data_IF_757148195555
#
_entry.id   IF_757148195555
#
_cell.length_a   1.000
_cell.length_b   1.000
_cell.length_c   1.000
_cell.angle_alpha   90.00
_cell.angle_beta   90.00
_cell.angle_gamma   90.00
#
_symmetry.space_group_name_H-M   'P 1'
#
loop_
_entity.id
_entity.type
_entity.pdbx_description
1 polymer ?
#
# COMPACT_ATOMS: atom_id res chain seq x y z
N UNK A 1 -37.60 -12.60 -22.13
CA UNK A 1 -37.85 -12.23 -20.47
C UNK A 1 -36.78 -12.29 -19.73
N UNK A 2 -36.92 -11.34 -18.88
CA UNK A 2 -35.87 -11.50 -17.81
C UNK A 2 -37.05 -11.68 -16.50
N UNK A 3 -36.59 -12.61 -15.54
CA UNK A 3 -37.50 -12.79 -14.48
C UNK A 3 -36.89 -11.91 -13.59
N UNK A 4 -37.78 -10.88 -12.92
CA UNK A 4 -37.29 -10.30 -11.78
C UNK A 4 -37.53 -11.04 -10.65
N UNK A 5 -36.58 -11.49 -9.77
CA UNK A 5 -36.24 -12.19 -8.65
C UNK A 5 -36.20 -10.76 -7.71
N UNK A 6 -37.67 -10.36 -7.26
CA UNK A 6 -38.11 -9.28 -6.37
C UNK A 6 -37.59 -10.10 -5.09
N UNK A 7 -36.32 -9.93 -4.70
CA UNK A 7 -36.04 -10.37 -3.05
C UNK A 7 -36.90 -9.72 -2.17
N UNK A 8 -37.66 -10.68 -1.25
CA UNK A 8 -38.30 -9.80 -0.22
C UNK A 8 -37.85 -8.98 0.42
N UNK A 9 -38.40 -7.64 0.91
CA UNK A 9 -38.27 -6.81 1.86
C UNK A 9 -37.71 -7.77 2.79
N UNK A 10 -36.21 -7.49 3.58
CA UNK A 10 -36.11 -8.03 5.00
C UNK A 10 -36.85 -7.18 6.28
N UNK A 11 -37.80 -7.75 6.78
CA UNK A 11 -38.64 -6.92 7.79
C UNK A 11 -37.65 -6.51 8.78
N UNK A 12 -38.38 -5.85 9.32
CA UNK A 12 -37.43 -4.57 10.19
C UNK A 12 -38.95 -4.54 11.04
N UNK A 13 -38.03 -3.60 12.59
CA UNK A 13 -38.76 -3.85 14.11
C UNK A 13 -38.40 -2.39 14.53
N UNK A 14 -39.94 -1.52 15.02
CA UNK A 14 -39.70 -0.02 15.37
C UNK A 14 -39.45 -0.18 16.66
N UNK A 15 -38.40 0.30 16.95
CA UNK A 15 -37.46 0.53 18.53
C UNK A 15 -38.46 1.47 19.33
N UNK A 16 -38.68 1.78 20.69
CA UNK A 16 -39.47 2.42 21.38
C UNK A 16 -38.68 3.80 21.22
N UNK A 17 -37.38 3.49 20.29
CA UNK A 17 -36.45 4.93 20.53
C UNK A 17 -37.00 5.95 19.09
N UNK A 18 -37.76 5.13 18.43
CA UNK A 18 -38.04 5.66 17.01
C UNK A 18 -37.28 5.57 15.91
N UNK A 19 -36.12 4.35 16.11
CA UNK A 19 -35.16 3.48 15.56
C UNK A 19 -35.65 2.23 14.64
N UNK A 20 -36.08 2.14 13.63
CA UNK A 20 -35.78 1.32 12.16
C UNK A 20 -34.64 -0.10 12.67
N UNK A 21 -34.85 -1.14 13.06
CA UNK A 21 -33.87 -2.20 12.58
C UNK A 21 -34.34 -3.25 11.69
N UNK A 22 -33.52 -3.13 10.72
CA UNK A 22 -33.27 -4.30 9.89
C UNK A 22 -33.45 -5.89 10.98
N UNK A 23 -34.15 -6.52 10.41
CA UNK A 23 -34.11 -8.07 11.27
C UNK A 23 -33.03 -8.96 10.46
N UNK A 24 -32.62 -8.59 9.30
CA UNK A 24 -31.03 -9.08 8.54
C UNK A 24 -29.50 -9.13 9.51
N UNK A 25 -29.10 -9.78 10.22
CA UNK A 25 -27.91 -9.32 10.90
C UNK A 25 -26.49 -9.71 9.65
N UNK A 26 -25.44 -8.39 10.08
CA UNK A 26 -23.97 -9.00 9.56
C UNK A 26 -23.46 -9.73 10.49
N UNK A 27 -22.77 -10.60 9.57
CA UNK A 27 -21.55 -11.57 9.94
C UNK A 27 -20.30 -10.47 10.26
N UNK A 28 -20.04 -9.25 9.62
CA UNK A 28 -19.03 -8.50 9.70
C UNK A 28 -19.64 -7.37 8.15
N UNK A 29 -18.81 -6.13 9.03
CA UNK A 29 -19.00 -4.46 7.65
C UNK A 29 -18.53 -4.51 6.43
N UNK A 30 -18.09 -5.66 5.69
CA UNK A 30 -17.46 -6.01 4.08
C UNK A 30 -19.38 -6.01 3.57
N UNK A 31 -20.37 -6.90 4.29
CA UNK A 31 -21.47 -8.10 3.79
C UNK A 31 -22.71 -6.50 3.79
N UNK A 32 -22.32 -5.38 3.62
CA UNK A 32 -22.70 -4.12 3.51
C UNK A 32 -24.29 -4.18 2.12
N UNK A 33 -25.27 -4.50 2.20
CA UNK A 33 -26.26 -4.27 1.42
C UNK A 33 -26.19 -3.28 0.35
N UNK A 34 -25.99 -3.79 -1.18
CA UNK A 34 -26.46 -2.55 -1.70
C UNK A 34 -27.89 -2.60 -1.86
N UNK A 35 -28.02 -1.15 -1.16
CA UNK A 35 -29.10 -0.90 -1.49
C UNK A 35 -30.16 -0.35 -2.71
N UNK A 36 -30.85 -1.41 -2.95
CA UNK A 36 -31.94 -1.79 -4.40
C UNK A 36 -32.47 -0.86 -3.59
N UNK A 37 -33.30 0.28 -4.29
CA UNK A 37 -34.54 0.86 -3.66
C UNK A 37 -35.89 0.26 -3.60
N UNK A 38 -36.01 0.19 -2.14
CA UNK A 38 -36.50 -0.07 -1.15
C UNK A 38 -37.83 0.63 -1.53
N UNK A 39 -38.77 0.73 -2.36
CA UNK A 39 -39.31 2.12 -2.38
C UNK A 39 -40.54 2.41 -1.27
N UNK A 40 -40.10 1.72 0.04
CA UNK A 40 -41.44 1.66 0.90
C UNK A 40 -40.57 1.60 2.22
N UNK A 41 -39.58 2.18 2.81
CA UNK A 41 -38.87 2.00 3.47
C UNK A 41 -38.79 3.40 4.74
N UNK A 42 -39.52 3.84 5.61
CA UNK A 42 -39.77 5.07 6.06
C UNK A 42 -38.80 6.10 6.26
N UNK A 43 -38.75 7.17 6.60
CA UNK A 43 -37.94 8.12 6.67
C UNK A 43 -37.37 7.87 8.09
N UNK A 44 -36.06 7.76 8.25
CA UNK A 44 -35.74 8.66 10.15
C UNK A 44 -34.17 7.36 10.28
N UNK A 45 -34.18 7.13 11.27
CA UNK A 45 -33.07 6.50 11.72
C UNK A 45 -32.93 5.46 11.81
N UNK A 46 -32.06 4.36 10.85
CA UNK A 46 -31.92 3.21 11.05
C UNK A 46 -30.53 2.58 11.41
N UNK A 47 -30.73 1.36 12.16
CA UNK A 47 -29.77 0.62 12.85
C UNK A 47 -29.95 -0.88 12.10
N UNK A 48 -28.79 -1.34 11.97
CA UNK A 48 -28.75 -2.88 11.39
C UNK A 48 -27.36 -3.58 12.44
N UNK A 49 -27.74 -4.98 12.95
CA UNK A 49 -27.05 -5.63 14.28
C UNK A 49 -26.02 -6.77 13.46
N UNK A 50 -24.84 -6.57 14.49
CA UNK A 50 -24.22 -7.97 14.36
C UNK A 50 -25.33 -9.52 14.63
N UNK A 51 -24.95 -10.47 14.22
CA UNK A 51 -25.71 -11.61 14.36
C UNK A 51 -25.73 -12.00 16.19
N UNK A 52 -24.83 -11.19 16.49
CA UNK A 52 -24.94 -11.46 18.09
C UNK A 52 -25.52 -10.56 18.89
N UNK A 53 -26.07 -9.21 18.29
CA UNK A 53 -27.08 -8.37 18.82
C UNK A 53 -26.71 -6.95 18.64
N UNK A 54 -24.93 -6.68 18.62
CA UNK A 54 -24.94 -5.39 18.70
C UNK A 54 -25.30 -4.74 17.51
N UNK A 55 -24.69 -3.35 18.07
CA UNK A 55 -24.59 -2.31 16.53
C UNK A 55 -24.07 -2.60 15.53
N UNK A 56 -24.21 -2.74 14.38
CA UNK A 56 -22.98 -2.36 13.61
C UNK A 56 -22.87 -1.48 12.80
N UNK A 57 -24.03 -0.50 12.33
CA UNK A 57 -24.08 0.18 11.39
C UNK A 57 -25.21 1.38 11.68
N UNK A 58 -25.42 2.79 12.33
CA UNK A 58 -26.67 3.58 11.92
C UNK A 58 -26.32 4.75 10.77
N UNK A 59 -27.23 4.75 10.23
CA UNK A 59 -27.51 6.01 9.28
C UNK A 59 -29.28 6.50 9.20
N UNK A 60 -29.00 6.86 8.00
CA UNK A 60 -30.61 7.85 8.13
C UNK A 60 -31.00 8.04 6.46
N UNK A 61 -32.30 7.38 6.84
CA UNK A 61 -33.24 7.42 5.03
C UNK A 61 -34.05 9.08 5.54
N UNK A 62 -33.92 9.36 3.98
CA UNK A 62 -34.42 10.68 3.51
C UNK A 62 -35.39 10.22 1.90
N UNK A 63 -36.22 10.49 2.08
CA UNK A 63 -37.07 9.91 0.32
C UNK A 63 -36.47 8.41 0.08
N UNK A 64 -36.49 7.67 0.85
CA UNK A 64 -36.16 6.16 0.75
C UNK A 64 -34.90 6.24 0.51
N UNK A 65 -33.93 7.25 -0.08
CA UNK A 65 -32.94 7.59 -0.17
C UNK A 65 -31.88 7.46 1.57
N UNK A 66 -30.03 6.70 1.51
CA UNK A 66 -29.46 7.45 2.49
C UNK A 66 -29.26 8.25 2.57
N UNK A 67 -28.82 9.67 3.47
CA UNK A 67 -28.70 10.77 3.18
C UNK A 67 -28.46 11.52 5.00
N UNK A 68 -27.00 11.70 4.98
CA UNK A 68 -26.52 11.86 6.15
C UNK A 68 -25.42 11.21 6.65
N UNK A 69 -24.72 11.42 7.87
CA UNK A 69 -24.32 11.08 8.62
C UNK A 69 -24.45 9.25 9.15
N UNK A 70 -23.58 8.48 8.64
CA UNK A 70 -23.67 6.99 8.59
C UNK A 70 -22.76 7.00 9.91
N UNK A 71 -22.52 6.07 10.60
CA UNK A 71 -21.57 5.35 11.65
C UNK A 71 -21.82 4.16 11.91
N UNK A 72 -20.27 3.26 11.56
CA UNK A 72 -20.27 2.05 12.05
C UNK A 72 -19.22 1.54 12.94
N UNK A 73 -19.78 0.33 13.08
CA UNK A 73 -19.34 0.34 15.21
C UNK A 73 -18.69 -1.11 15.11
N UNK A 74 -17.12 -1.19 15.58
CA UNK A 74 -16.95 -2.57 16.22
C UNK A 74 -17.70 -3.68 16.69
N UNK A 75 -17.66 -5.08 17.02
CA UNK A 75 -18.81 -5.93 17.55
C UNK A 75 -18.74 -5.69 19.15
N UNK A 76 -17.55 -4.76 19.53
CA UNK A 76 -17.21 -4.55 20.94
C UNK A 76 -18.48 -2.84 21.31
N UNK A 77 -19.04 -2.27 20.24
CA UNK A 77 -19.80 -1.42 20.18
C UNK A 77 -18.55 0.29 19.99
N UNK A 78 -17.31 -0.10 19.89
CA UNK A 78 -16.62 1.01 19.68
C UNK A 78 -16.60 1.86 17.75
N UNK A 79 -16.75 3.22 17.69
CA UNK A 79 -16.48 3.46 16.35
C UNK A 79 -15.72 2.87 15.93
N UNK A 80 -15.68 2.64 14.47
CA UNK A 80 -15.22 1.93 13.64
C UNK A 80 -15.26 3.14 12.48
N UNK A 81 -16.34 3.54 11.81
CA UNK A 81 -16.48 4.21 10.68
C UNK A 81 -17.34 5.45 10.65
N UNK A 82 -17.14 6.45 10.31
CA UNK A 82 -17.65 7.75 10.27
C UNK A 82 -17.73 8.03 8.81
N UNK A 83 -18.85 7.87 8.27
CA UNK A 83 -18.76 9.30 6.66
C UNK A 83 -20.43 9.47 6.80
N UNK A 84 -20.55 10.35 5.46
CA UNK A 84 -21.58 10.63 4.73
C UNK A 84 -21.94 10.18 3.20
N UNK A 85 -23.76 10.02 3.13
CA UNK A 85 -24.39 9.56 2.64
C UNK A 85 -24.77 10.82 1.88
N UNK A 86 -24.52 10.61 0.49
CA UNK A 86 -25.79 11.89 -0.63
C UNK A 86 -26.80 11.02 -1.66
N UNK A 87 -28.05 11.01 -1.34
CA UNK A 87 -28.85 10.26 -2.21
C UNK A 87 -27.96 8.27 -2.61
N UNK A 88 -27.74 7.73 -1.33
CA UNK A 88 -27.05 6.52 -1.32
C UNK A 88 -25.99 6.70 -1.75
N UNK A 89 -25.31 7.65 -2.55
CA UNK A 89 -23.61 7.53 -2.35
C UNK A 89 -22.79 8.39 -1.08
N UNK A 90 -21.80 7.55 -0.90
CA UNK A 90 -20.89 8.27 0.20
C UNK A 90 -20.35 9.58 -0.77
N UNK A 91 -20.51 10.66 -0.23
CA UNK A 91 -20.32 12.24 -0.08
C UNK A 91 -19.48 12.89 0.93
N UNK A 92 -17.97 13.17 0.46
CA UNK A 92 -17.22 13.82 1.20
C UNK A 92 -16.88 12.81 1.94
N UNK A 93 -15.76 13.57 3.64
CA UNK A 93 -14.83 12.48 4.35
C UNK A 93 -15.27 11.39 4.67
N UNK A 94 -15.00 9.78 4.30
CA UNK A 94 -14.78 8.78 5.35
C UNK A 94 -13.70 8.36 6.10
N UNK A 95 -14.07 8.39 7.61
CA UNK A 95 -12.95 7.89 8.22
C UNK A 95 -13.23 6.69 8.78
N UNK A 96 -11.90 6.22 8.91
CA UNK A 96 -11.77 4.48 9.63
C UNK A 96 -11.20 4.91 11.15
N UNK A 97 -11.48 4.36 11.62
CA UNK A 97 -10.58 4.21 13.22
C UNK A 97 -10.40 3.28 14.29
N UNK A 98 -9.10 2.88 14.42
CA UNK A 98 -8.89 1.70 15.14
C UNK A 98 -9.50 1.14 16.33
N UNK A 99 -9.25 0.37 16.78
CA UNK A 99 -10.21 -0.21 18.11
C UNK A 99 -10.35 0.47 19.61
N UNK A 100 -9.27 0.95 19.19
CA UNK A 100 -8.43 2.14 20.41
C UNK A 100 -9.16 3.31 19.99
N UNK A 101 -9.70 4.02 19.37
CA UNK A 101 -10.31 5.49 18.82
C UNK A 101 -9.71 6.09 18.14
N UNK A 102 -8.20 6.09 17.49
CA UNK A 102 -7.38 6.61 17.12
C UNK A 102 -7.70 7.20 15.07
N UNK A 103 -7.71 7.44 14.69
CA UNK A 103 -8.03 7.97 13.16
C UNK A 103 -6.57 6.84 12.28
N UNK A 104 -7.37 5.96 11.80
CA UNK A 104 -6.41 4.95 11.22
C UNK A 104 -6.49 5.25 9.74
N UNK A 105 -7.68 5.54 8.86
CA UNK A 105 -7.66 6.51 7.57
C UNK A 105 -8.85 7.14 7.53
N UNK A 106 -8.35 8.34 6.49
CA UNK A 106 -9.15 9.20 5.78
C UNK A 106 -9.14 9.39 4.35
N UNK A 107 -10.38 9.37 3.73
CA UNK A 107 -10.37 9.08 2.30
C UNK A 107 -11.54 10.29 2.07
N UNK A 108 -11.34 10.89 0.87
CA UNK A 108 -12.29 11.98 0.69
C UNK A 108 -12.94 11.17 -0.79
N UNK A 109 -14.38 11.35 -0.77
CA UNK A 109 -15.25 10.84 -1.79
C UNK A 109 -16.00 11.49 -2.27
N UNK A 110 -16.52 12.19 -3.78
CA UNK A 110 -17.51 12.54 -4.23
C UNK A 110 -18.36 11.61 -5.25
N UNK A 111 -19.99 12.09 -4.55
CA UNK A 111 -20.24 10.88 -5.51
C UNK A 111 -20.18 9.66 -5.75
N UNK A 112 -19.97 8.25 -4.66
CA UNK A 112 -19.44 7.51 -4.40
C UNK A 112 -17.99 6.73 -4.86
N UNK A 113 -17.42 7.96 -5.57
CA UNK A 113 -15.97 7.83 -6.25
C UNK A 113 -15.22 8.66 -5.39
N UNK A 114 -13.73 7.93 -4.80
CA UNK A 114 -12.50 8.21 -4.25
C UNK A 114 -12.01 9.46 -4.95
N UNK A 115 -12.17 10.81 -4.51
CA UNK A 115 -11.70 12.17 -5.44
C UNK A 115 -11.18 13.05 -4.26
N UNK A 116 -9.99 13.23 -4.78
CA UNK A 116 -8.78 13.99 -3.59
C UNK A 116 -8.32 13.17 -2.92
N UNK A 117 -6.99 13.68 -1.92
CA UNK A 117 -6.33 13.00 -1.00
C UNK A 117 -6.95 12.02 -0.41
N UNK A 118 -6.11 11.15 0.12
CA UNK A 118 -6.31 10.19 0.95
C UNK A 118 -5.10 10.07 1.85
N UNK A 119 -5.45 9.62 3.18
CA UNK A 119 -4.64 9.64 4.45
C UNK A 119 -4.81 8.26 5.22
N UNK A 120 -3.18 7.83 5.44
CA UNK A 120 -3.67 6.60 6.36
C UNK A 120 -2.16 6.78 7.52
N UNK A 121 -2.71 6.83 8.78
CA UNK A 121 -1.78 7.12 9.86
C UNK A 121 -1.41 5.45 10.35
N UNK A 122 -0.36 5.80 11.60
CA UNK A 122 -0.12 5.02 12.50
C UNK A 122 -0.78 5.03 13.80
N UNK A 123 -0.82 4.19 14.74
CA UNK A 123 -1.67 4.39 16.13
C UNK A 123 -1.49 5.18 16.74
N UNK A 124 0.06 5.66 16.71
CA UNK A 124 0.65 7.12 17.30
C UNK A 124 -0.17 8.84 16.62
N UNK A 125 -0.79 8.24 15.49
CA UNK A 125 -1.66 9.81 14.42
C UNK A 125 -0.20 9.87 13.83
N UNK A 126 0.58 9.65 13.75
CA UNK A 126 1.78 10.17 12.69
C UNK A 126 1.35 9.69 11.29
N UNK A 127 1.71 10.28 10.35
CA UNK A 127 0.97 9.38 8.72
C UNK A 127 2.04 8.61 8.25
N UNK A 128 1.41 7.22 7.71
CA UNK A 128 2.12 6.17 7.35
C UNK A 128 2.04 6.34 5.80
N UNK A 129 1.05 6.88 5.10
CA UNK A 129 0.88 7.36 3.72
C UNK A 129 0.14 8.17 3.15
N UNK A 130 0.32 8.81 2.11
CA UNK A 130 -1.00 9.89 1.26
C UNK A 130 -0.63 9.27 -0.22
N UNK A 131 -1.79 9.79 -0.64
CA UNK A 131 -1.75 9.77 -2.08
C UNK A 131 -2.96 10.74 -2.71
N UNK A 132 -3.43 10.74 -3.90
CA UNK A 132 -4.39 11.44 -4.92
C UNK A 132 -4.98 10.48 -5.61
N UNK A 133 -6.38 10.50 -5.61
CA UNK A 133 -7.34 10.10 -6.69
C UNK A 133 -8.00 11.15 -7.21
N UNK A 134 -8.26 10.55 -8.36
CA UNK A 134 -9.36 10.94 -9.54
C UNK A 134 -10.07 10.08 -9.52
N UNK A 135 -11.65 10.08 -9.41
CA UNK A 135 -12.57 9.06 -9.83
C UNK A 135 -12.30 7.74 -9.69
N UNK A 136 -11.85 7.57 -8.44
CA UNK A 136 -11.19 6.23 -8.08
C UNK A 136 -9.60 5.60 -8.99
N UNK A 137 -9.10 6.67 -9.60
CA UNK A 137 -8.05 6.42 -10.54
C UNK A 137 -7.21 7.05 -9.65
N UNK A 138 -5.45 6.41 -9.02
CA UNK A 138 -4.60 7.25 -8.75
C UNK A 138 -3.86 7.83 -9.48
N UNK A 139 -3.63 9.33 -8.81
CA UNK A 139 -2.77 10.48 -9.86
C UNK A 139 -1.86 10.76 -8.93
N UNK A 140 -1.17 11.83 -9.65
CA UNK A 140 -0.01 12.26 -8.84
C UNK A 140 1.06 11.37 -7.98
N UNK A 141 1.33 11.95 -7.02
CA UNK A 141 2.45 11.40 -5.58
C UNK A 141 2.06 10.38 -4.59
N UNK A 142 2.45 9.12 -4.61
CA UNK A 142 2.31 8.57 -3.51
C UNK A 142 3.29 8.30 -2.49
N UNK A 143 3.21 8.37 -1.57
CA UNK A 143 3.91 8.48 -0.68
C UNK A 143 4.30 7.65 0.48
N UNK A 144 4.72 7.08 1.16
CA UNK A 144 4.57 5.41 2.45
C UNK A 144 5.87 6.73 3.27
N UNK A 145 5.72 6.69 4.56
CA UNK A 145 6.71 7.24 5.63
C UNK A 145 7.06 5.68 6.87
N UNK A 146 7.95 5.91 7.63
CA UNK A 146 8.33 5.00 8.63
C UNK A 146 7.93 5.38 9.15
N UNK A 147 8.12 5.04 10.93
CA UNK A 147 7.26 4.87 12.38
C UNK A 147 7.70 6.39 12.70
N UNK A 148 8.91 6.95 12.52
CA UNK A 148 10.07 7.62 12.65
C UNK A 148 9.48 8.91 11.93
N UNK A 149 8.85 9.01 10.83
CA UNK A 149 8.57 10.21 9.94
C UNK A 149 9.76 10.80 9.05
N UNK A 150 10.20 9.64 8.92
CA UNK A 150 11.36 9.78 7.56
C UNK A 150 10.39 9.42 6.33
N UNK A 151 11.04 9.96 5.50
CA UNK A 151 10.22 9.04 3.78
C UNK A 151 10.65 7.55 3.60
N UNK A 152 9.91 6.35 3.47
CA UNK A 152 10.47 4.90 3.00
C UNK A 152 9.79 5.09 1.68
N UNK A 153 9.30 5.70 1.02
CA UNK A 153 8.74 5.56 -0.35
C UNK A 153 7.94 6.30 -1.18
N UNK A 154 8.47 6.79 -2.58
CA UNK A 154 7.53 7.71 -3.10
C UNK A 154 7.26 7.19 -4.51
N UNK A 155 6.32 7.42 -5.14
CA UNK A 155 5.86 7.02 -6.51
C UNK A 155 5.07 7.89 -6.76
N UNK A 156 5.04 8.39 -8.42
CA UNK A 156 4.29 9.01 -9.47
C UNK A 156 3.23 8.03 -9.99
N UNK A 157 1.82 8.49 -9.96
CA UNK A 157 1.32 7.75 -10.56
C UNK A 157 0.25 8.57 -11.88
N UNK A 158 -0.45 8.20 -12.88
CA UNK A 158 -0.83 9.27 -13.59
C UNK A 158 -2.33 7.67 -14.26
N UNK A 159 -3.32 8.21 -14.09
CA UNK A 159 -4.19 7.36 -14.15
C UNK A 159 -4.57 5.58 -14.24
N UNK A 160 -3.92 5.79 -12.49
CA UNK A 160 -3.37 4.12 -11.73
C UNK A 160 -2.22 3.59 -12.15
N UNK A 161 -1.35 4.19 -13.16
CA UNK A 161 0.12 3.65 -13.72
C UNK A 161 0.85 4.45 -13.14
N UNK A 162 1.93 3.33 -13.06
CA UNK A 162 2.93 4.28 -12.56
C UNK A 162 4.04 5.02 -13.95
N UNK A 163 3.96 5.97 -13.37
CA UNK A 163 4.98 7.11 -14.09
C UNK A 163 5.83 7.81 -14.02
N UNK A 164 7.33 7.32 -14.05
CA UNK A 164 8.13 7.98 -13.69
C UNK A 164 9.17 7.14 -12.82
N UNK A 165 9.81 7.94 -12.17
CA UNK A 165 11.18 7.22 -11.17
C UNK A 165 10.64 6.76 -9.58
N UNK A 166 10.90 5.84 -9.36
CA UNK A 166 10.37 5.27 -8.03
C UNK A 166 11.63 5.62 -6.45
N UNK A 167 11.22 6.32 -5.86
CA UNK A 167 12.11 6.44 -4.77
C UNK A 167 11.99 5.57 -3.92
N UNK A 168 13.26 4.74 -2.99
CA UNK A 168 13.04 4.27 -1.45
C UNK A 168 14.06 4.95 -0.52
N UNK A 169 13.73 4.91 0.43
CA UNK A 169 14.71 5.44 1.74
C UNK A 169 15.35 4.72 2.43
N UNK A 170 16.21 4.41 3.43
CA UNK A 170 15.96 3.71 4.76
C UNK A 170 15.67 4.55 6.10
N UNK A 171 15.41 4.02 6.97
CA UNK A 171 14.61 4.40 8.13
C UNK A 171 15.11 5.42 8.71
N UNK A 172 16.63 5.44 8.35
CA UNK A 172 17.36 6.50 8.98
C UNK A 172 17.04 8.14 8.07
N UNK A 173 16.53 7.74 6.79
CA UNK A 173 16.14 9.47 5.74
C UNK A 173 17.10 9.24 4.82
N UNK A 174 18.22 8.57 4.86
CA UNK A 174 19.44 8.27 3.52
C UNK A 174 18.40 7.60 2.31
N UNK A 175 18.95 7.89 1.46
CA UNK A 175 17.43 7.51 -0.14
C UNK A 175 18.83 6.29 -0.14
N UNK A 176 17.88 5.16 -0.32
CA UNK A 176 18.00 3.77 -0.21
C UNK A 176 18.43 3.62 -2.01
N UNK A 177 17.33 3.69 -3.21
CA UNK A 177 17.36 3.60 -4.20
C UNK A 177 16.69 4.32 -4.83
N UNK A 178 16.61 4.21 -6.60
CA UNK A 178 15.76 5.09 -6.91
C UNK A 178 15.97 4.40 -8.79
N UNK A 179 14.86 3.86 -9.14
CA UNK A 179 14.68 3.34 -10.65
C UNK A 179 13.17 3.51 -11.18
N UNK A 180 13.28 3.51 -12.75
CA UNK A 180 12.01 2.83 -12.70
C UNK A 180 11.41 1.94 -13.10
N UNK A 181 9.91 1.22 -12.40
CA UNK A 181 9.19 0.48 -12.69
C UNK A 181 8.29 0.22 -13.60
N UNK A 182 7.91 -1.14 -13.92
CA UNK A 182 6.77 -1.04 -14.79
C UNK A 182 5.29 -0.80 -14.23
N UNK A 183 4.28 -1.63 -14.90
CA UNK A 183 2.90 -1.76 -14.11
C UNK A 183 3.02 -2.42 -13.57
N UNK A 184 3.45 -3.16 -13.01
CA UNK A 184 3.33 -4.70 -12.03
C UNK A 184 4.33 -4.62 -11.08
N UNK A 185 5.02 -3.84 -10.73
CA UNK A 185 6.01 -3.20 -9.76
C UNK A 185 7.33 -4.11 -9.92
N UNK A 186 7.95 -4.38 -11.06
CA UNK A 186 9.22 -4.54 -11.44
C UNK A 186 9.80 -3.86 -11.79
N UNK A 187 11.10 -4.19 -11.45
CA UNK A 187 12.69 -2.81 -11.43
C UNK A 187 12.77 -2.90 -13.01
N UNK A 188 12.88 -2.09 -13.73
CA UNK A 188 13.02 -1.60 -15.62
C UNK A 188 14.07 -0.77 -15.43
N UNK A 189 15.14 -0.95 -16.63
CA UNK A 189 15.87 0.63 -16.75
C UNK A 189 16.81 0.56 -15.81
N UNK A 190 17.54 1.56 -15.76
CA UNK A 190 18.22 2.29 -15.17
C UNK A 190 18.11 2.38 -13.02
N UNK A 191 18.66 1.38 -12.53
CA UNK A 191 18.53 1.84 -10.69
C UNK A 191 19.78 2.09 -10.33
N UNK A 192 19.50 3.46 -9.90
CA UNK A 192 21.13 3.65 -8.52
C UNK A 192 20.72 3.29 -6.84
N UNK A 193 21.83 2.96 -6.65
CA UNK A 193 21.44 2.55 -4.99
C UNK A 193 22.45 3.05 -4.20
N UNK A 194 22.36 3.51 -3.08
CA UNK A 194 23.30 4.16 -1.96
C UNK A 194 23.60 3.05 -0.50
N UNK A 195 24.46 3.42 -0.02
CA UNK A 195 24.67 2.87 1.33
C UNK A 195 23.93 3.51 2.42
N UNK A 196 23.68 3.44 3.82
CA UNK A 196 23.24 4.12 4.68
C UNK A 196 23.70 5.04 4.88
N UNK A 197 25.30 5.16 4.61
CA UNK A 197 26.10 6.42 4.91
C UNK A 197 25.70 7.64 3.56
N UNK A 198 25.24 7.31 2.37
CA UNK A 198 24.71 7.64 1.48
C UNK A 198 25.76 7.89 0.71
N UNK A 199 26.78 7.38 0.44
CA UNK A 199 27.74 6.77 -0.73
C UNK A 199 27.18 6.18 -2.08
N UNK A 200 26.91 6.09 -2.88
CA UNK A 200 26.47 5.03 -3.84
C UNK A 200 27.49 3.71 -3.48
N UNK A 201 26.49 2.97 -4.15
CA UNK A 201 26.60 1.54 -3.88
C UNK A 201 27.17 0.76 -5.35
N UNK A 202 25.90 1.21 -5.99
CA UNK A 202 26.00 0.27 -7.21
C UNK A 202 24.88 1.32 -8.25
N UNK A 203 25.44 1.16 -10.08
CA UNK A 203 24.36 1.53 -10.66
C UNK A 203 24.41 0.21 -11.89
N UNK A 204 23.09 -0.04 -12.18
CA UNK A 204 22.60 -1.41 -12.86
C UNK A 204 21.52 -1.23 -13.69
N UNK A 205 21.31 -1.62 -14.54
CA UNK A 205 20.08 -1.79 -15.61
C UNK A 205 19.29 -3.25 -15.64
N UNK A 206 18.48 -3.19 -15.36
CA UNK A 206 17.55 -4.18 -15.14
C UNK A 206 16.92 -4.47 -16.58
N UNK A 207 16.47 -5.61 -17.43
CA UNK A 207 15.83 -5.91 -19.12
C UNK A 207 15.29 -7.43 -18.48
N UNK A 208 14.14 -6.95 -18.33
CA UNK A 208 13.10 -7.87 -17.91
C UNK A 208 13.96 -8.75 -16.54
N UNK A 209 14.57 -10.03 -16.75
CA UNK A 209 14.96 -10.50 -15.19
C UNK A 209 15.87 -10.41 -15.23
N UNK A 210 16.36 -10.15 -16.04
CA UNK A 210 18.34 -9.42 -15.92
C UNK A 210 18.87 -8.38 -15.59
N UNK A 211 19.76 -8.85 -13.97
CA UNK A 211 20.37 -7.17 -14.14
C UNK A 211 21.83 -7.17 -14.45
N UNK A 212 22.50 -6.07 -14.78
CA UNK A 212 23.55 -5.86 -15.93
C UNK A 212 24.02 -5.01 -14.82
N UNK A 213 24.80 -5.25 -14.25
CA UNK A 213 25.95 -3.90 -13.07
C UNK A 213 26.48 -2.96 -14.47
N UNK A 214 26.70 -2.00 -14.04
CA UNK A 214 27.55 -0.75 -14.81
C UNK A 214 28.37 -0.56 -14.03
N UNK A 215 28.19 0.40 -12.87
CA UNK A 215 29.26 0.91 -12.05
C UNK A 215 29.17 0.31 -10.74
N UNK A 216 30.15 -0.12 -9.69
CA UNK A 216 29.96 0.04 -8.49
C UNK A 216 31.13 0.32 -7.76
N UNK A 217 30.64 1.12 -6.22
CA UNK A 217 31.50 1.46 -5.48
C UNK A 217 31.79 0.86 -4.05
N UNK A 218 32.96 1.18 -2.99
CA UNK A 218 32.70 0.66 -2.05
C UNK A 218 32.28 1.24 -0.81
N UNK A 219 32.43 1.13 0.40
CA UNK A 219 32.02 1.70 1.40
C UNK A 219 32.81 2.67 1.86
N UNK A 220 34.31 2.98 1.18
CA UNK A 220 35.38 4.16 0.97
C UNK A 220 34.90 4.88 -0.16
N UNK A 221 33.79 4.44 -0.80
CA UNK A 221 33.34 5.42 -2.18
C UNK A 221 34.24 5.28 -3.51
N UNK A 222 35.85 3.97 -3.29
CA UNK A 222 36.44 3.85 -3.90
C UNK A 222 35.21 3.07 -5.02
N UNK A 223 35.83 3.58 -6.49
CA UNK A 223 35.24 2.76 -7.71
C UNK A 223 35.32 1.43 -8.13
N UNK A 224 34.79 0.23 -8.23
CA UNK A 224 35.25 -0.90 -8.38
C UNK A 224 34.76 -1.29 -9.86
N UNK A 225 33.86 -1.26 -9.95
CA UNK A 225 33.63 -1.60 -11.49
C UNK A 225 33.08 -0.23 -12.42
N UNK A 226 33.06 -0.31 -13.70
CA UNK A 226 33.26 1.25 -13.86
C UNK A 226 33.04 0.30 -15.88
N UNK A 227 31.66 0.88 -16.23
CA UNK A 227 30.93 0.64 -17.43
C UNK A 227 31.19 -1.00 -17.82
N UNK A 228 30.56 -2.20 -16.32
CA UNK A 228 30.47 -3.22 -16.82
C UNK A 228 31.71 -4.11 -16.76
N UNK A 229 32.50 -3.75 -16.05
CA UNK A 229 34.04 -4.27 -16.09
C UNK A 229 34.76 -4.16 -14.77
N UNK A 230 35.02 -4.78 -14.16
CA UNK A 230 36.14 -4.40 -12.71
C UNK A 230 35.83 -5.43 -12.06
N UNK A 231 36.73 -5.64 -10.82
CA UNK A 231 36.67 -6.35 -9.70
C UNK A 231 35.26 -5.73 -8.66
N UNK A 232 34.44 -6.57 -8.15
CA UNK A 232 33.39 -6.49 -7.28
C UNK A 232 33.74 -7.25 -6.21
N UNK A 233 33.71 -6.25 -4.89
CA UNK A 233 33.56 -6.77 -3.50
C UNK A 233 32.44 -6.50 -2.83
N UNK A 234 31.55 -7.53 -1.72
CA UNK A 234 30.16 -6.53 -0.98
C UNK A 234 30.95 -6.97 0.51
N UNK A 235 30.57 -6.12 1.05
CA UNK A 235 30.86 -6.10 2.38
C UNK A 235 29.92 -5.54 3.68
N UNK A 236 29.52 -5.92 4.58
CA UNK A 236 28.84 -5.90 5.62
C UNK A 236 29.15 -4.17 6.36
N UNK A 237 28.29 -4.07 7.35
CA UNK A 237 28.52 -2.50 7.50
C UNK A 237 29.76 -3.12 8.88
N UNK A 238 29.86 -4.18 9.42
CA UNK A 238 30.87 -4.33 10.01
C UNK A 238 32.21 -4.72 9.65
N UNK A 239 32.47 -4.91 8.48
CA UNK A 239 33.15 -4.94 7.32
C UNK A 239 33.40 -6.41 6.89
N UNK A 240 32.72 -7.47 7.55
CA UNK A 240 32.68 -8.88 6.83
C UNK A 240 32.19 -8.92 5.29
N UNK A 241 33.39 -9.71 4.32
CA UNK A 241 33.27 -10.02 2.75
C UNK A 241 32.13 -11.06 2.70
N UNK A 242 31.33 -10.58 2.00
CA UNK A 242 30.20 -11.63 1.62
C UNK A 242 30.43 -12.04 0.07
N UNK A 243 31.18 -11.21 -0.60
CA UNK A 243 31.28 -11.81 -2.14
C UNK A 243 32.03 -10.73 -2.76
N UNK A 244 32.98 -11.57 -3.55
CA UNK A 244 33.87 -11.12 -4.24
C UNK A 244 34.52 -11.85 -5.67
N UNK A 245 34.81 -10.93 -6.89
CA UNK A 245 34.47 -11.76 -7.80
C UNK A 245 34.72 -10.55 -9.17
N UNK A 246 34.76 -10.66 -10.38
CA UNK A 246 34.63 -9.95 -11.44
C UNK A 246 33.62 -9.64 -12.32
N UNK A 247 33.09 -8.61 -12.83
CA UNK A 247 32.07 -8.43 -13.95
C UNK A 247 32.64 -7.84 -15.01
N UNK A 248 32.56 -8.46 -16.04
CA UNK A 248 32.83 -8.45 -17.59
C UNK A 248 31.79 -8.27 -18.41
N UNK A 249 31.32 -6.92 -19.69
CA UNK A 249 30.17 -6.68 -20.15
C UNK A 249 29.39 -6.77 -19.48
N UNK A 250 29.30 -6.08 -18.17
CA UNK A 250 28.34 -6.05 -16.99
C UNK A 250 27.99 -7.10 -16.28
N UNK A 251 28.52 -8.26 -16.47
CA UNK A 251 27.99 -9.84 -16.53
C UNK A 251 28.82 -10.62 -15.53
N UNK A 252 28.50 -10.97 -14.55
CA UNK A 252 29.39 -11.95 -13.47
C UNK A 252 30.22 -12.64 -14.32
N UNK A 253 31.37 -12.88 -13.88
CA UNK A 253 32.47 -13.86 -14.85
C UNK A 253 33.69 -14.27 -14.18
N UNK A 254 34.04 -15.71 -14.89
CA UNK A 254 35.22 -15.90 -14.01
C UNK A 254 34.48 -16.71 -12.33
N UNK A 255 35.82 -17.12 -11.65
CA UNK A 255 35.55 -17.00 -10.08
C UNK A 255 34.78 -16.03 -9.37
N UNK A 256 34.13 -16.83 -8.72
CA UNK A 256 33.22 -15.74 -7.42
C UNK A 256 33.53 -16.82 -6.27
N UNK A 257 33.61 -15.84 -5.05
CA UNK A 257 34.31 -16.47 -3.48
C UNK A 257 32.96 -15.73 -3.11
N UNK A 258 32.30 -16.77 -2.34
CA UNK A 258 31.31 -16.08 -1.60
C UNK A 258 30.95 -16.36 -0.27
N UNK A 259 31.01 -15.31 0.77
CA UNK A 259 31.15 -15.99 2.50
C UNK A 259 29.51 -16.13 3.08
N UNK A 260 29.28 -16.95 3.80
CA UNK A 260 28.50 -17.80 4.71
C UNK A 260 28.39 -16.35 5.59
N UNK A 261 27.31 -15.35 5.88
CA UNK A 261 27.27 -14.69 6.59
C UNK A 261 26.94 -14.86 8.26
N UNK A 262 26.84 -15.72 8.70
CA UNK A 262 26.41 -16.25 10.21
C UNK A 262 27.65 -17.12 10.31
N UNK A 263 28.65 -17.58 9.41
CA UNK A 263 29.73 -18.77 10.30
C UNK A 263 31.13 -18.21 9.55
N UNK A 264 31.80 -18.84 9.91
CA UNK A 264 33.22 -18.18 9.02
C UNK A 264 34.02 -19.27 8.72
N UNK A 265 32.94 -20.51 8.30
CA UNK A 265 33.78 -21.37 7.40
C UNK A 265 34.28 -20.66 6.07
N UNK A 266 35.12 -20.88 5.33
CA UNK A 266 35.76 -20.82 4.35
C UNK A 266 34.91 -20.48 2.92
N UNK A 267 35.00 -19.29 2.24
CA UNK A 267 33.87 -19.23 1.30
C UNK A 267 33.66 -20.39 0.25
N UNK A 268 32.24 -20.37 0.17
CA UNK A 268 32.69 -21.10 -1.65
C UNK A 268 32.69 -20.80 -2.46
N UNK A 269 33.25 -21.58 -3.83
CA UNK A 269 33.73 -20.77 -5.10
C UNK A 269 32.57 -21.12 -5.75
N UNK A 270 32.02 -20.31 -6.68
CA UNK A 270 31.00 -20.32 -7.54
C UNK A 270 31.79 -19.59 -9.10
N UNK A 271 31.61 -20.53 -10.87
CA UNK A 271 32.33 -20.13 -11.45
C UNK A 271 31.38 -19.54 -12.12
N UNK A 272 31.54 -18.38 -12.82
CA UNK A 272 30.08 -17.77 -14.22
C UNK A 272 31.19 -17.26 -15.58
N UNK A 273 30.03 -18.01 -16.56
CA UNK A 273 30.69 -17.38 -17.90
C UNK A 273 29.35 -16.70 -18.45
N UNK A 274 29.96 -15.16 -18.63
CA UNK A 274 28.81 -14.41 -19.26
C UNK A 274 27.53 -13.94 -18.25
N UNK A 275 27.51 -14.59 -16.82
CA UNK A 275 26.40 -14.10 -16.08
C UNK A 275 26.01 -15.39 -15.73
N UNK A 276 26.17 -16.88 -16.33
CA UNK A 276 25.98 -18.36 -16.48
C UNK A 276 26.58 -18.98 -15.15
N UNK A 277 26.04 -19.08 -14.21
CA UNK A 277 26.71 -20.34 -13.18
C UNK A 277 26.75 -21.85 -13.71
N UNK A 278 28.14 -21.82 -13.57
CA UNK A 278 28.50 -23.61 -14.36
C UNK A 278 27.95 -24.54 -12.83
#
# INVERSE_FOLDING_TARGET
MPLFFYAQQPGYTTGSDGRYIFNRRFSTLKDLPRFSAWDSLPNGRWIQLYKEGGVAIEYTLRNYLMNGLAKGYYPDGKLRYEFTFYDNFIDGKFKEYYPTGELYKLYNYNQGYLNGEWFIYYKDGQMSAKGLCKDDAQEDKLYHWWPNGNLKEERTYKNNKLDGITIYWYEHGVKMMEGPQDGIDNKVGSWTYWYEDGKKHKEVIYDGKFEKMLNSWDRKGRQMVTEGNGKYSYTTITGKKLMEGNYKDALMDGKWLIWDEKTDVPPREVFYIAGIKQ
#
